data_IF_666492656343
#
_entry.id   IF_666492656343
#
_cell.length_a   1.000
_cell.length_b   1.000
_cell.length_c   1.000
_cell.angle_alpha   90.00
_cell.angle_beta   90.00
_cell.angle_gamma   90.00
#
_symmetry.space_group_name_H-M   'P 1'
#
loop_
_entity.id
_entity.type
_entity.pdbx_description
1 polymer ?
#
# COMPACT_ATOMS: atom_id res chain seq x y z
N UNK A 1 -27.26 36.93 -47.05
CA UNK A 1 -28.49 36.06 -45.35
C UNK A 1 -26.82 34.97 -45.13
N UNK A 2 -25.73 35.56 -43.95
CA UNK A 2 -24.68 34.89 -43.83
C UNK A 2 -25.03 33.70 -42.39
N UNK A 3 -25.07 32.39 -42.66
CA UNK A 3 -25.41 31.45 -41.97
C UNK A 3 -24.22 31.92 -40.63
N UNK A 4 -24.20 31.49 -39.48
CA UNK A 4 -23.06 31.53 -37.96
C UNK A 4 -23.36 29.70 -38.04
N UNK A 5 -22.17 29.17 -38.48
CA UNK A 5 -22.54 27.68 -37.74
C UNK A 5 -21.95 28.01 -36.34
N UNK A 6 -22.27 27.12 -35.33
CA UNK A 6 -21.79 27.21 -34.11
C UNK A 6 -21.38 25.82 -34.00
N UNK A 7 -20.09 25.69 -33.75
CA UNK A 7 -19.83 24.65 -33.58
C UNK A 7 -19.79 24.59 -31.97
N UNK A 8 -20.42 23.25 -31.84
CA UNK A 8 -20.73 22.81 -29.72
C UNK A 8 -19.31 21.78 -30.14
N UNK A 9 -18.50 22.82 -28.67
CA UNK A 9 -17.30 22.05 -27.79
C UNK A 9 -17.89 20.99 -27.16
N UNK A 10 -17.90 19.79 -27.45
CA UNK A 10 -17.93 18.59 -26.68
C UNK A 10 -16.87 18.75 -25.60
N UNK A 11 -17.19 19.21 -24.72
CA UNK A 11 -16.39 18.94 -23.28
C UNK A 11 -16.45 17.58 -22.77
N UNK A 12 -15.46 16.55 -23.59
CA UNK A 12 -14.79 15.21 -22.83
C UNK A 12 -15.04 15.23 -21.37
N UNK A 13 -16.04 15.15 -20.82
CA UNK A 13 -16.04 14.88 -19.14
C UNK A 13 -15.40 13.21 -18.84
N UNK A 14 -14.10 13.59 -18.61
CA UNK A 14 -13.26 12.39 -18.18
C UNK A 14 -13.85 12.06 -16.90
N UNK A 15 -14.76 11.01 -16.86
CA UNK A 15 -15.64 10.26 -16.17
C UNK A 15 -14.37 9.89 -15.14
N UNK A 16 -14.53 10.67 -13.41
CA UNK A 16 -13.94 10.52 -12.04
C UNK A 16 -13.63 8.94 -11.74
N UNK A 17 -12.45 8.77 -12.21
CA UNK A 17 -11.86 7.47 -11.51
C UNK A 17 -12.42 7.03 -9.85
N UNK A 18 -12.98 6.69 -10.25
CA UNK A 18 -13.55 6.56 -8.49
C UNK A 18 -13.95 5.03 -8.32
N UNK A 19 -13.02 4.53 -6.58
CA UNK A 19 -13.70 2.96 -7.05
C UNK A 19 -13.14 2.56 -5.24
N UNK A 20 -13.60 1.34 -5.14
CA UNK A 20 -13.63 0.58 -4.01
C UNK A 20 -13.03 -0.62 -3.94
N UNK A 21 -12.59 -1.08 -3.15
CA UNK A 21 -11.99 -2.19 -2.56
C UNK A 21 -11.95 -2.54 -1.60
N UNK A 22 -12.87 -3.95 -0.92
CA UNK A 22 -13.17 -4.59 0.07
C UNK A 22 -12.40 -5.88 0.03
N UNK A 23 -11.18 -6.20 0.61
CA UNK A 23 -10.47 -7.44 0.48
C UNK A 23 -10.54 -7.69 2.05
N UNK A 24 -9.97 -9.10 1.70
CA UNK A 24 -9.79 -10.39 2.98
C UNK A 24 -8.20 -11.14 2.34
N UNK A 25 -7.45 -11.27 3.62
CA UNK A 25 -6.25 -11.97 3.62
C UNK A 25 -5.89 -13.19 3.84
N UNK A 26 -5.23 -14.38 3.98
CA UNK A 26 -5.13 -15.47 5.19
C UNK A 26 -3.34 -15.61 4.84
N UNK A 27 -2.89 -15.10 5.42
CA UNK A 27 -1.55 -15.32 5.99
C UNK A 27 -1.18 -16.50 6.17
N UNK A 28 -0.01 -17.12 5.75
CA UNK A 28 0.93 -18.42 5.95
C UNK A 28 2.27 -18.28 6.01
N UNK A 29 2.93 -19.16 6.65
CA UNK A 29 4.30 -19.81 6.49
C UNK A 29 4.47 -21.14 6.45
N UNK A 30 5.18 -21.35 5.45
CA UNK A 30 5.40 -22.46 5.00
C UNK A 30 3.96 -23.13 4.86
N UNK A 31 3.20 -22.57 4.39
CA UNK A 31 1.31 -23.16 4.09
C UNK A 31 0.99 -23.22 5.28
N UNK A 32 1.41 -23.27 6.76
CA UNK A 32 0.55 -23.13 8.23
C UNK A 32 -0.09 -22.12 8.12
N UNK A 33 -1.34 -21.75 8.62
CA UNK A 33 -2.05 -20.15 8.39
C UNK A 33 -1.86 -19.77 10.12
N UNK A 34 -1.12 -18.71 9.94
CA UNK A 34 -0.60 -17.87 11.05
C UNK A 34 -1.61 -16.73 11.24
N UNK A 35 -2.38 -16.24 10.32
CA UNK A 35 -3.50 -15.39 10.75
C UNK A 35 -3.84 -14.77 9.72
N UNK A 36 -5.41 -13.30 9.73
CA UNK A 36 -5.85 -13.36 8.53
C UNK A 36 -6.23 -11.94 8.95
N UNK A 37 -6.24 -11.07 7.60
CA UNK A 37 -6.72 -10.02 7.46
C UNK A 37 -7.14 -9.64 6.47
N UNK A 38 -8.18 -7.79 6.77
CA UNK A 38 -9.06 -6.80 6.13
C UNK A 38 -8.29 -5.88 4.98
N UNK A 39 -8.59 -5.50 4.27
CA UNK A 39 -8.23 -4.28 3.81
C UNK A 39 -8.98 -3.61 2.75
N UNK A 40 -9.78 -2.60 3.52
CA UNK A 40 -10.53 -1.87 2.93
C UNK A 40 -9.56 0.10 2.08
N UNK A 41 -10.27 -0.04 0.71
CA UNK A 41 -9.22 1.04 0.06
C UNK A 41 -10.74 1.86 -1.01
N UNK A 42 -10.59 3.04 -0.83
CA UNK A 42 -11.79 3.69 -1.25
C UNK A 42 -10.71 5.15 -1.81
N UNK A 43 -11.23 5.21 -3.36
CA UNK A 43 -10.58 5.85 -4.27
C UNK A 43 -11.29 7.25 -4.82
N UNK A 44 -11.18 8.38 -4.50
CA UNK A 44 -12.44 9.55 -4.99
C UNK A 44 -11.38 10.21 -6.04
N UNK A 45 -12.05 11.22 -6.78
CA UNK A 45 -11.35 12.27 -7.67
C UNK A 45 -10.22 13.05 -7.03
N UNK A 46 -10.22 13.82 -5.67
CA UNK A 46 -9.53 14.37 -5.14
C UNK A 46 -8.90 13.72 -3.64
N UNK A 47 -9.32 12.42 -3.62
CA UNK A 47 -8.59 12.11 -2.20
C UNK A 47 -8.71 10.56 -2.32
N UNK A 48 -7.69 10.39 -1.08
CA UNK A 48 -8.04 8.48 -0.72
C UNK A 48 -8.13 8.16 0.32
N UNK A 49 -8.77 7.14 0.74
CA UNK A 49 -8.57 6.71 2.40
C UNK A 49 -8.19 4.82 2.16
N UNK A 50 -7.41 4.60 2.89
CA UNK A 50 -7.04 3.00 3.39
C UNK A 50 -7.11 2.76 4.71
N UNK A 51 -7.72 1.34 5.34
CA UNK A 51 -7.81 1.11 6.50
C UNK A 51 -8.04 -0.41 5.89
N UNK A 52 -6.86 -1.08 7.18
CA UNK A 52 -6.79 -2.38 7.13
C UNK A 52 -6.76 -3.13 8.57
N UNK A 53 -6.96 -4.11 8.84
CA UNK A 53 -6.78 -4.84 10.07
C UNK A 53 -6.49 -6.49 10.02
N UNK A 54 -5.58 -6.96 11.16
CA UNK A 54 -5.35 -8.12 10.73
C UNK A 54 -5.12 -8.64 12.30
N UNK A 55 -4.92 -9.73 12.07
CA UNK A 55 -5.14 -10.88 13.38
C UNK A 55 -4.18 -12.09 13.21
N UNK A 56 -3.33 -12.81 14.29
CA UNK A 56 -3.01 -13.84 14.39
C UNK A 56 -3.72 -14.35 15.16
N UNK A 57 -3.21 -16.23 14.28
CA UNK A 57 -4.42 -17.46 14.56
C UNK A 57 -3.36 -18.73 14.25
N UNK A 58 -4.28 -20.02 14.58
CA UNK A 58 -3.36 -21.54 15.16
C UNK A 58 -2.18 -21.45 16.02
N UNK A 59 -1.45 -22.16 15.40
CA UNK A 59 -0.40 -21.72 16.90
C UNK A 59 0.33 -20.48 16.82
N UNK A 60 0.68 -19.51 16.12
CA UNK A 60 1.37 -18.18 16.41
C UNK A 60 0.45 -17.86 17.29
N UNK A 61 -1.40 -18.37 17.51
CA UNK A 61 -1.71 -17.00 18.63
C UNK A 61 -1.55 -17.75 20.17
N UNK A 62 -0.88 -18.90 20.24
CA UNK A 62 -0.30 -18.99 21.33
C UNK A 62 1.73 -18.82 21.89
N UNK A 63 2.00 -18.41 20.85
CA UNK A 63 3.05 -17.57 21.32
C UNK A 63 3.34 -15.82 21.01
N UNK A 64 2.07 -14.92 20.36
CA UNK A 64 1.71 -13.91 20.05
C UNK A 64 0.94 -13.58 19.39
N UNK A 65 -0.15 -13.59 20.53
CA UNK A 65 -1.97 -12.97 20.53
C UNK A 65 -2.11 -11.85 19.47
N UNK A 66 -1.33 -11.25 19.03
CA UNK A 66 -1.06 -10.09 18.19
C UNK A 66 -2.56 -9.79 17.41
N UNK A 67 -3.27 -8.36 17.38
CA UNK A 67 -3.84 -8.01 16.33
C UNK A 67 -3.34 -6.99 16.26
N UNK A 68 -3.55 -6.24 14.67
CA UNK A 68 -3.05 -4.83 14.66
C UNK A 68 -3.93 -3.81 13.68
N UNK A 69 -4.24 -2.68 13.40
CA UNK A 69 -5.23 -2.06 12.88
C UNK A 69 -3.78 -0.95 12.06
N UNK A 70 -4.60 -0.22 10.87
CA UNK A 70 -3.88 1.00 10.55
C UNK A 70 -4.67 1.38 9.40
N UNK A 71 -4.06 2.87 9.12
CA UNK A 71 -5.38 3.71 7.77
C UNK A 71 -4.46 4.51 7.43
N UNK A 72 -4.38 4.75 6.48
CA UNK A 72 -4.17 6.18 5.58
C UNK A 72 -4.95 6.78 4.88
N UNK A 73 -4.92 8.36 5.02
CA UNK A 73 -5.34 8.77 3.83
C UNK A 73 -4.85 10.10 3.25
N UNK A 74 -5.35 10.83 2.10
CA UNK A 74 -4.61 11.61 1.52
C UNK A 74 -5.59 12.02 0.02
N UNK A 75 -4.92 12.43 -0.49
CA UNK A 75 -5.02 14.02 -1.60
C UNK A 75 -4.48 12.55 -3.24
N UNK A 76 -5.64 12.91 -4.07
CA UNK A 76 -4.92 12.45 -5.19
C UNK A 76 -4.57 14.08 -5.96
N UNK A 77 -3.02 14.12 -6.00
CA UNK A 77 -2.88 15.23 -6.80
C UNK A 77 -1.83 14.96 -7.94
N UNK A 78 -1.84 15.62 -8.96
CA UNK A 78 -1.20 15.28 -10.35
C UNK A 78 -1.44 13.41 -10.53
N UNK A 79 -2.47 12.90 -10.54
CA UNK A 79 -2.76 11.53 -10.13
C UNK A 79 -1.76 10.62 -9.79
N UNK A 80 -1.08 10.94 -8.63
CA UNK A 80 -0.50 10.53 -7.38
C UNK A 80 -1.06 10.26 -6.07
N UNK A 81 -0.68 9.66 -5.34
CA UNK A 81 -1.51 9.51 -4.35
C UNK A 81 -0.54 10.43 -2.91
N UNK A 82 -1.15 11.07 -2.74
CA UNK A 82 -0.36 12.03 -2.05
C UNK A 82 -0.53 12.06 -0.39
N UNK A 83 -0.30 10.78 0.47
CA UNK A 83 -0.95 11.00 2.00
C UNK A 83 -0.87 12.28 2.72
N UNK A 84 -1.67 12.36 3.70
CA UNK A 84 -1.75 13.63 4.62
C UNK A 84 -1.71 12.97 6.22
N UNK A 85 -2.22 11.91 6.63
CA UNK A 85 -2.06 11.11 7.67
C UNK A 85 -1.81 9.17 7.50
N UNK A 86 -1.13 8.82 8.32
CA UNK A 86 -1.06 7.59 8.68
C UNK A 86 -1.69 7.28 9.72
N UNK A 87 -1.92 6.45 10.74
CA UNK A 87 -1.88 6.20 11.98
C UNK A 87 -1.59 4.12 11.90
N UNK A 88 -1.01 3.65 12.96
CA UNK A 88 -1.16 1.98 13.27
C UNK A 88 -0.89 2.02 14.40
N UNK A 89 -1.42 0.46 14.81
CA UNK A 89 -1.74 0.15 15.84
C UNK A 89 -1.30 -1.10 16.08
N UNK A 90 -0.41 -1.98 16.70
CA UNK A 90 0.19 -3.22 16.71
C UNK A 90 -0.21 -3.93 18.25
N UNK A 91 -1.12 -4.51 18.68
CA UNK A 91 -1.41 -4.90 20.07
C UNK A 91 -0.67 -6.56 20.17
N UNK A 92 0.03 -6.50 20.58
CA UNK A 92 0.13 -8.19 20.97
C UNK A 92 -0.14 -8.32 23.07
N UNK A 93 0.07 -9.54 23.54
CA UNK A 93 0.32 -9.53 24.96
C UNK A 93 0.78 -8.89 26.03
N UNK A 94 1.88 -8.42 25.05
CA UNK A 94 2.94 -7.70 26.08
C UNK A 94 3.20 -6.18 26.02
N UNK A 95 2.97 -6.02 24.59
CA UNK A 95 3.00 -4.29 24.07
C UNK A 95 2.39 -3.98 23.11
N UNK A 96 2.12 -2.24 23.48
CA UNK A 96 1.43 -1.73 22.15
C UNK A 96 2.31 -0.86 21.33
N UNK A 97 2.24 -1.18 20.10
CA UNK A 97 3.33 -0.22 19.28
C UNK A 97 2.32 0.70 18.40
N UNK A 98 2.55 2.03 18.73
CA UNK A 98 1.61 3.12 18.07
C UNK A 98 2.37 3.73 17.53
N UNK A 99 1.96 4.43 16.03
CA UNK A 99 2.56 5.06 15.03
C UNK A 99 1.53 5.99 14.50
N UNK A 100 1.79 7.50 14.56
CA UNK A 100 0.45 8.57 13.75
C UNK A 100 1.50 9.37 13.08
N UNK A 101 1.25 9.49 11.66
CA UNK A 101 2.47 10.61 11.38
C UNK A 101 1.53 11.49 10.06
N UNK A 102 1.70 12.27 10.47
CA UNK A 102 0.93 13.77 9.62
C UNK A 102 2.03 13.92 8.31
N UNK A 103 1.35 14.17 7.35
CA UNK A 103 2.37 14.63 5.91
C UNK A 103 1.50 16.10 4.87
N UNK A 104 2.27 16.49 4.63
CA UNK A 104 1.96 17.34 3.50
C UNK A 104 3.35 17.88 2.29
N UNK A 105 2.02 17.58 1.65
CA UNK A 105 3.19 17.44 -0.31
C UNK A 105 4.14 16.40 -0.13
N UNK A 106 4.12 15.23 0.74
CA UNK A 106 5.10 14.20 0.59
C UNK A 106 5.95 14.28 1.92
N UNK A 107 5.86 15.82 2.79
CA UNK A 107 7.14 16.08 3.38
C UNK A 107 6.02 15.87 4.92
N UNK A 108 7.10 14.82 5.87
CA UNK A 108 6.10 14.65 7.35
C UNK A 108 6.25 15.87 7.99
N UNK A 109 5.36 16.50 8.57
CA UNK A 109 5.27 17.77 9.34
C UNK A 109 5.16 17.33 11.01
N UNK A 110 4.48 16.28 11.11
CA UNK A 110 4.65 15.69 12.46
C UNK A 110 4.61 14.06 12.92
N UNK A 111 5.14 13.46 13.81
CA UNK A 111 4.74 12.39 13.90
C UNK A 111 5.32 11.79 15.18
N UNK A 112 4.38 10.67 15.81
CA UNK A 112 4.85 9.80 17.18
C UNK A 112 4.87 8.33 16.60
N UNK A 113 5.58 7.40 17.72
CA UNK A 113 5.75 6.14 17.66
C UNK A 113 5.95 5.84 18.74
N UNK A 114 5.29 5.19 19.69
CA UNK A 114 5.60 4.77 20.77
C UNK A 114 5.38 3.31 21.16
N UNK A 115 6.15 2.53 21.72
CA UNK A 115 7.15 3.18 22.55
C UNK A 115 8.60 4.01 21.60
N UNK A 116 8.64 4.46 22.18
CA UNK A 116 10.37 5.11 21.62
C UNK A 116 10.96 4.32 21.56
N UNK A 117 11.79 4.41 20.40
CA UNK A 117 13.28 3.88 20.22
C UNK A 117 14.22 3.81 21.01
N UNK A 118 14.82 3.40 21.55
CA UNK A 118 15.95 3.07 22.34
C UNK A 118 17.20 3.52 21.46
N UNK A 119 17.76 4.66 21.94
CA UNK A 119 18.65 5.22 21.32
C UNK A 119 19.62 4.16 21.58
N UNK A 120 20.41 3.94 19.90
CA UNK A 120 21.60 2.94 20.18
C UNK A 120 22.54 3.62 19.43
N UNK A 121 23.68 3.70 19.61
CA UNK A 121 25.03 4.03 19.15
C UNK A 121 25.58 3.90 17.46
N UNK A 122 25.22 2.34 17.21
CA UNK A 122 25.26 1.54 15.89
C UNK A 122 23.71 2.14 15.05
N UNK A 123 22.76 2.85 15.50
CA UNK A 123 21.14 3.17 14.89
C UNK A 123 21.53 4.41 14.09
N UNK A 124 21.50 4.35 12.92
CA UNK A 124 21.41 5.31 11.20
C UNK A 124 20.58 6.19 12.21
N UNK A 125 20.79 7.19 12.35
CA UNK A 125 19.66 8.46 12.80
C UNK A 125 19.29 8.99 11.60
N UNK A 126 17.81 9.04 11.54
CA UNK A 126 16.73 9.69 11.15
C UNK A 126 17.10 10.90 11.06
N UNK A 127 17.13 11.86 9.71
CA UNK A 127 17.28 13.27 10.06
C UNK A 127 15.99 13.89 8.75
N UNK A 128 15.94 15.01 9.03
CA UNK A 128 14.50 16.26 8.17
C UNK A 128 15.07 15.67 7.12
N UNK A 129 15.88 15.38 6.61
CA UNK A 129 16.01 15.42 5.16
C UNK A 129 15.14 13.79 4.80
N UNK A 130 15.79 12.87 5.53
CA UNK A 130 14.98 11.27 5.24
C UNK A 130 13.20 11.34 5.30
N UNK A 131 13.01 12.66 6.00
CA UNK A 131 11.17 12.70 6.03
C UNK A 131 10.68 13.86 5.12
N UNK A 132 11.19 14.07 4.08
CA UNK A 132 11.12 14.94 2.48
C UNK A 132 10.94 13.80 1.40
N UNK A 133 10.16 13.98 0.57
CA UNK A 133 9.45 13.25 -0.42
C UNK A 133 9.02 12.03 -0.35
N UNK A 134 8.49 11.55 0.88
CA UNK A 134 8.15 10.18 1.60
C UNK A 134 6.43 9.76 1.21
N UNK A 135 6.62 8.50 1.71
CA UNK A 135 4.85 8.04 1.47
C UNK A 135 4.78 7.14 3.05
N UNK A 136 3.74 6.53 3.36
CA UNK A 136 3.71 5.86 4.78
C UNK A 136 3.61 4.51 4.02
N UNK A 137 3.87 3.61 4.76
CA UNK A 137 3.46 2.07 4.61
C UNK A 137 2.91 1.39 3.81
N UNK A 138 0.99 2.10 4.07
CA UNK A 138 -0.06 1.78 3.24
C UNK A 138 -0.56 2.26 2.21
N UNK A 139 -0.07 3.63 2.27
CA UNK A 139 0.36 3.68 0.48
C UNK A 139 1.31 3.82 -0.06
N UNK A 140 2.35 3.49 0.28
CA UNK A 140 3.35 2.86 -0.33
C UNK A 140 2.89 1.69 -1.18
N UNK A 141 2.04 0.59 -0.81
CA UNK A 141 1.33 -0.79 -1.19
C UNK A 141 0.36 -0.20 -2.02
N UNK A 142 -0.26 0.68 -2.52
CA UNK A 142 -0.68 0.91 -3.65
C UNK A 142 -0.07 1.51 -4.85
N UNK A 143 -0.57 1.41 -6.03
CA UNK A 143 0.07 1.16 -7.33
C UNK A 143 -0.73 2.29 -8.47
N UNK A 144 -0.77 3.07 -8.50
CA UNK A 144 -0.71 4.34 -9.49
C UNK A 144 -0.30 4.24 -10.52
N UNK A 145 -0.88 3.91 -11.68
CA UNK A 145 -0.43 3.22 -13.01
C UNK A 145 -0.67 4.97 -13.75
N UNK A 146 -0.05 5.84 -14.34
CA UNK A 146 0.36 6.95 -15.59
C UNK A 146 -0.30 6.31 -17.07
N UNK A 147 -0.85 7.05 -17.81
CA UNK A 147 -0.86 6.87 -18.66
C UNK A 147 -3.06 6.70 -19.15
N UNK A 148 -2.78 6.08 -20.49
CA UNK A 148 -4.39 5.64 -20.63
C UNK A 148 -4.45 4.34 -20.85
N UNK A 149 -3.40 3.76 -21.36
CA UNK A 149 -3.26 1.77 -21.23
C UNK A 149 -3.95 1.16 -20.18
N UNK A 150 -3.69 -0.08 -20.50
CA UNK A 150 -3.84 -1.22 -19.53
C UNK A 150 -3.56 -0.66 -18.10
N UNK A 151 -3.93 -0.32 -17.19
CA UNK A 151 -3.56 -0.52 -15.61
C UNK A 151 -2.41 -1.65 -15.40
N UNK A 152 -2.69 -3.04 -15.58
CA UNK A 152 -2.41 -4.11 -15.38
C UNK A 152 -1.01 -4.59 -16.36
N UNK A 153 0.16 -3.98 -16.55
CA UNK A 153 0.97 -3.64 -17.17
C UNK A 153 2.72 -3.76 -16.64
N UNK A 154 3.58 -4.45 -17.09
CA UNK A 154 4.85 -4.00 -16.66
C UNK A 154 5.32 -2.58 -16.13
N UNK A 155 4.64 -1.82 -16.26
CA UNK A 155 4.88 -0.37 -16.09
C UNK A 155 4.82 0.03 -14.50
N UNK A 156 3.45 -0.80 -13.94
CA UNK A 156 2.98 -0.99 -12.60
C UNK A 156 4.26 -1.38 -11.69
N UNK A 157 5.25 -2.23 -12.34
CA UNK A 157 6.79 -2.54 -11.15
C UNK A 157 7.82 -1.76 -11.25
N UNK A 158 7.65 -0.75 -12.27
CA UNK A 158 8.77 0.18 -12.66
C UNK A 158 9.02 1.32 -11.68
N UNK A 159 8.88 0.86 -10.18
CA UNK A 159 9.43 2.12 -8.82
C UNK A 159 10.30 1.88 -8.10
N UNK A 160 10.39 2.95 -7.53
CA UNK A 160 11.08 3.34 -5.90
C UNK A 160 10.35 4.21 -5.44
N UNK A 161 9.85 3.49 -3.96
CA UNK A 161 8.88 4.39 -3.54
C UNK A 161 9.86 4.68 -2.34
N UNK A 162 9.99 5.93 -1.65
CA UNK A 162 10.23 6.35 -0.30
C UNK A 162 9.36 5.76 0.67
N UNK A 163 9.66 5.43 1.56
CA UNK A 163 8.88 5.25 2.59
C UNK A 163 9.62 5.36 4.05
N UNK A 164 8.34 6.19 5.07
CA UNK A 164 8.61 6.64 6.11
C UNK A 164 7.47 5.97 6.98
N UNK A 165 7.94 5.07 8.05
CA UNK A 165 7.57 4.34 8.63
C UNK A 165 6.78 5.08 10.35
N UNK A 166 7.56 6.11 10.64
CA UNK A 166 7.65 6.81 11.77
C UNK A 166 8.71 6.51 12.70
N UNK A 167 9.35 4.96 12.32
CA UNK A 167 10.68 4.57 12.75
C UNK A 167 12.15 4.60 11.79
N UNK A 168 11.64 4.07 10.87
CA UNK A 168 12.57 3.97 9.84
C UNK A 168 12.33 4.37 8.21
N UNK A 169 13.24 4.78 7.83
CA UNK A 169 13.69 5.46 6.40
C UNK A 169 13.73 4.24 5.46
N UNK A 170 13.20 3.97 4.38
CA UNK A 170 13.39 2.96 3.59
C UNK A 170 13.19 3.03 1.85
N UNK A 171 13.71 2.81 0.94
CA UNK A 171 13.06 2.78 -0.31
C UNK A 171 12.37 1.35 -0.45
N UNK A 172 11.29 0.88 -0.74
CA UNK A 172 10.42 -0.20 -1.93
C UNK A 172 10.64 0.16 -3.36
N UNK A 173 11.90 -0.68 -3.90
CA UNK A 173 12.44 -0.68 -5.33
C UNK A 173 10.90 -2.18 -5.91
N UNK A 174 10.56 -2.19 -6.96
CA UNK A 174 9.79 -3.23 -7.62
C UNK A 174 10.45 -2.79 -9.37
N UNK A 175 10.66 -4.30 -10.02
CA UNK A 175 10.75 -4.69 -10.96
C UNK A 175 9.89 -5.82 -11.73
N UNK A 176 9.55 -5.86 -12.77
CA UNK A 176 8.53 -6.54 -13.10
C UNK A 176 9.21 -7.78 -13.86
N UNK A 177 8.60 -8.82 -12.88
CA UNK A 177 8.73 -10.19 -13.23
C UNK A 177 7.58 -10.85 -14.66
N UNK A 178 6.73 -11.24 -14.25
CA UNK A 178 5.59 -11.65 -14.91
C UNK A 178 4.42 -11.47 -15.01
N UNK A 179 3.17 -11.49 -16.50
CA UNK A 179 2.02 -11.32 -16.03
C UNK A 179 1.79 -13.12 -15.67
N UNK A 180 0.13 -13.06 -14.42
CA UNK A 180 0.06 -14.12 -14.49
C UNK A 180 -1.63 -13.84 -14.15
N UNK A 181 -2.52 -15.03 -14.01
CA UNK A 181 -3.75 -15.21 -13.37
C UNK A 181 -4.32 -15.20 -12.37
N UNK A 182 -5.10 -14.94 -11.74
CA UNK A 182 -5.67 -15.12 -10.42
C UNK A 182 -7.10 -15.11 -10.20
N UNK A 183 -7.49 -15.94 -9.24
CA UNK A 183 -9.20 -16.00 -8.91
C UNK A 183 -9.05 -15.95 -7.35
N UNK A 184 -9.69 -14.87 -7.01
CA UNK A 184 -10.24 -14.93 -5.27
C UNK A 184 -11.41 -16.08 -5.34
N UNK A 185 -11.07 -17.01 -3.90
CA UNK A 185 -12.83 -17.67 -3.28
C UNK A 185 -14.22 -16.17 -3.95
N UNK A 186 -14.14 -14.98 -3.81
CA UNK A 186 -15.07 -14.19 -3.91
C UNK A 186 -14.58 -12.81 -4.89
N UNK A 187 -14.79 -12.60 -5.63
CA UNK A 187 -14.59 -11.40 -6.00
C UNK A 187 -13.68 -10.96 -7.74
N UNK A 188 -12.37 -10.59 -7.68
CA UNK A 188 -12.15 -10.75 -8.66
C UNK A 188 -11.19 -12.16 -8.96
N UNK A 189 -11.56 -11.97 -10.98
CA UNK A 189 -11.11 -13.00 -11.62
C UNK A 189 -10.22 -12.53 -12.96
N UNK A 190 -8.95 -12.25 -12.86
CA UNK A 190 -8.56 -12.28 -14.19
C UNK A 190 -7.02 -11.44 -14.33
N UNK A 191 -6.17 -10.82 -14.64
CA UNK A 191 -5.00 -10.89 -14.92
C UNK A 191 -4.05 -10.01 -13.81
N UNK A 192 -3.44 -10.63 -13.15
CA UNK A 192 -1.91 -9.74 -12.52
C UNK A 192 -0.92 -9.45 -12.92
N UNK A 193 -0.25 -8.52 -12.36
CA UNK A 193 1.35 -7.77 -13.16
C UNK A 193 1.97 -8.48 -11.54
N UNK A 194 3.22 -9.30 -11.89
CA UNK A 194 3.62 -9.65 -10.78
C UNK A 194 5.08 -8.72 -10.77
N UNK A 195 5.72 -8.73 -9.69
CA UNK A 195 6.26 -7.27 -9.28
C UNK A 195 7.46 -8.33 -8.11
N UNK A 196 9.03 -8.35 -8.40
CA UNK A 196 9.91 -8.10 -7.79
C UNK A 196 9.83 -7.20 -6.73
N UNK A 197 10.16 -7.86 -5.65
CA UNK A 197 10.54 -6.41 -4.40
C UNK A 197 11.67 -6.48 -4.18
N UNK A 198 12.15 -5.03 -3.71
CA UNK A 198 14.03 -4.85 -3.07
C UNK A 198 13.32 -4.05 -1.97
N UNK A 199 14.11 -4.51 -0.85
CA UNK A 199 14.25 -3.07 0.57
C UNK A 199 15.25 -2.40 0.02
N UNK A 200 15.28 -1.39 0.60
CA UNK A 200 16.50 -0.38 0.66
C UNK A 200 16.70 0.13 2.11
N UNK A 201 17.01 0.07 3.50
CA UNK A 201 17.13 0.48 4.14
C UNK A 201 17.80 2.51 3.85
N UNK A 202 17.68 3.21 4.16
CA UNK A 202 18.45 4.54 4.54
C UNK A 202 18.53 5.32 5.84
N UNK A 203 17.94 5.20 7.01
CA UNK A 203 18.09 5.72 8.32
C UNK A 203 17.14 4.98 9.10
N UNK A 204 17.17 5.06 10.45
CA UNK A 204 16.15 4.50 11.64
C UNK A 204 16.83 3.11 11.87
N UNK A 205 17.83 2.37 11.35
CA UNK A 205 17.46 1.02 11.48
C UNK A 205 19.11 0.66 12.28
N UNK A 206 19.82 -0.57 12.59
CA UNK A 206 20.84 -0.48 13.13
C UNK A 206 21.36 -1.64 11.73
N UNK A 207 22.29 -1.52 11.41
CA UNK A 207 22.79 -2.26 10.23
C UNK A 207 23.64 -3.99 10.38
N UNK A 208 23.59 -3.83 11.70
CA UNK A 208 24.46 -5.17 11.59
C UNK A 208 22.99 -5.98 12.02
N UNK A 209 22.22 -5.65 12.32
CA UNK A 209 21.27 -6.87 12.50
C UNK A 209 20.41 -7.65 11.79
N UNK A 210 20.89 -9.14 11.96
CA UNK A 210 20.52 -10.15 10.82
C UNK A 210 19.58 -9.74 10.43
N UNK A 211 17.88 -9.47 11.03
CA UNK A 211 16.51 -9.20 9.74
C UNK A 211 17.27 -8.19 8.86
N UNK A 212 18.01 -6.91 8.98
CA UNK A 212 18.12 -6.61 8.56
C UNK A 212 19.15 -6.79 6.78
N UNK A 213 20.19 -7.36 7.59
CA UNK A 213 20.74 -7.32 6.37
C UNK A 213 20.05 -8.90 5.31
N UNK A 214 19.05 -9.53 6.42
CA UNK A 214 18.40 -10.30 5.48
C UNK A 214 17.41 -9.85 4.57
N UNK A 215 16.90 -8.92 4.81
CA UNK A 215 16.15 -7.76 3.98
C UNK A 215 16.70 -7.55 2.86
N UNK A 216 17.71 -6.88 3.12
CA UNK A 216 18.65 -6.52 1.80
C UNK A 216 19.15 -7.31 0.90
N UNK A 217 19.70 -8.63 1.21
CA UNK A 217 19.94 -9.64 0.33
C UNK A 217 19.00 -10.49 -0.16
N UNK A 218 17.99 -10.20 0.44
CA UNK A 218 16.45 -10.80 -0.07
C UNK A 218 16.41 -10.39 -1.88
N UNK A 219 15.92 -11.13 -2.84
CA UNK A 219 15.51 -11.21 -4.03
C UNK A 219 14.55 -11.57 -4.95
N UNK A 220 13.82 -12.51 -3.75
CA UNK A 220 12.43 -13.59 -4.09
C UNK A 220 11.06 -13.16 -3.50
N UNK A 221 11.01 -11.51 -3.20
CA UNK A 221 10.04 -11.29 -2.46
C UNK A 221 9.05 -10.82 -4.12
N UNK A 222 7.87 -11.44 -3.92
CA UNK A 222 6.85 -10.68 -4.94
C UNK A 222 5.39 -10.19 -3.85
N UNK A 223 5.34 -9.46 -4.84
CA UNK A 223 3.94 -8.74 -4.93
C UNK A 223 3.33 -8.76 -6.23
N UNK A 224 1.46 -9.59 -5.99
CA UNK A 224 0.87 -9.69 -7.82
C UNK A 224 -0.25 -8.61 -7.32
N UNK A 225 -0.13 -7.67 -8.66
CA UNK A 225 -0.53 -6.66 -8.21
C UNK A 225 -2.33 -6.73 -9.07
N UNK A 226 -3.38 -6.43 -8.57
CA UNK A 226 -4.92 -6.73 -8.90
C UNK A 226 -5.50 -5.22 -9.06
N UNK A 227 -6.08 -4.57 -10.52
CA UNK A 227 -6.58 -3.19 -9.99
C UNK A 227 -8.09 -2.90 -9.50
N UNK A 228 -7.84 -2.41 -8.88
CA UNK A 228 -9.59 -1.02 -8.04
C UNK A 228 -10.09 -0.83 -9.06
N UNK A 229 -11.29 -1.57 -9.15
CA UNK A 229 -11.99 -0.94 -10.49
C UNK A 229 -12.70 0.40 -10.44
N UNK A 230 -12.62 0.73 -11.50
CA UNK A 230 -13.04 2.34 -12.02
C UNK A 230 -11.82 3.23 -11.84
N UNK A 231 -10.99 2.81 -11.20
CA UNK A 231 -9.38 3.54 -11.06
C UNK A 231 -8.58 3.07 -12.26
N UNK A 232 -6.79 3.53 -11.72
CA UNK A 232 -6.13 2.98 -11.71
C UNK A 232 -4.83 3.33 -11.12
N UNK A 233 -5.55 2.53 -10.16
CA UNK A 233 -4.87 2.00 -8.77
C UNK A 233 -5.11 0.67 -8.48
N UNK A 234 -3.71 0.13 -8.53
CA UNK A 234 -3.52 -1.57 -8.39
C UNK A 234 -3.18 -1.79 -6.52
N UNK A 235 -3.88 -2.66 -6.11
CA UNK A 235 -3.44 -3.06 -5.04
C UNK A 235 -3.13 -4.46 -5.03
N UNK A 236 -2.01 -4.77 -3.73
CA UNK A 236 -2.02 -6.57 -3.54
C UNK A 236 -2.89 -7.26 -4.05
N UNK A 237 -3.03 -8.74 -4.08
CA UNK A 237 -3.77 -9.48 -4.37
C UNK A 237 -3.24 -11.02 -3.41
N UNK A 238 -1.41 -10.76 -3.52
CA UNK A 238 -0.43 -11.63 -3.36
C UNK A 238 0.32 -11.23 -2.73
N UNK A 239 0.64 -11.44 -1.79
CA UNK A 239 2.85 -10.83 -1.24
C UNK A 239 3.24 -12.58 -1.20
N UNK A 240 4.59 -12.55 -1.57
CA UNK A 240 5.30 -13.52 -0.47
C UNK A 240 6.76 -13.20 -0.48
N UNK A 241 7.24 -13.84 0.37
CA UNK A 241 8.58 -13.42 0.77
C UNK A 241 9.36 -14.78 1.63
N UNK A 242 10.33 -15.41 1.26
CA UNK A 242 10.96 -16.32 1.84
C UNK A 242 11.20 -15.79 3.59
N UNK A 243 11.04 -16.86 4.48
CA UNK A 243 11.62 -16.68 5.74
C UNK A 243 12.38 -17.65 5.96
N UNK A 244 13.23 -17.39 7.12
CA UNK A 244 13.82 -19.01 7.59
C UNK A 244 12.88 -19.46 8.43
N UNK A 245 11.77 -20.03 8.43
CA UNK A 245 11.07 -20.63 9.05
C UNK A 245 10.18 -21.52 6.84
N UNK A 246 10.61 -21.17 6.06
CA UNK A 246 9.41 -21.43 4.90
C UNK A 246 9.03 -20.08 4.40
N UNK A 247 8.32 -20.04 3.33
CA UNK A 247 7.42 -19.03 2.24
C UNK A 247 6.74 -18.46 3.29
N UNK A 248 6.67 -17.35 3.56
CA UNK A 248 5.60 -16.33 4.19
C UNK A 248 5.02 -15.88 2.47
N UNK A 249 3.12 -16.29 3.09
CA UNK A 249 2.52 -15.33 1.95
C UNK A 249 1.37 -14.96 2.81
N UNK A 250 0.88 -13.68 1.83
CA UNK A 250 -0.21 -12.95 2.01
C UNK A 250 -1.08 -13.19 1.07
N UNK A 251 -2.40 -13.49 1.03
CA UNK A 251 -3.20 -14.33 0.30
C UNK A 251 -4.55 -13.64 -0.21
N UNK A 252 -5.24 -12.61 -1.37
CA UNK A 252 -6.28 -12.43 -1.07
C UNK A 252 -7.65 -14.01 -1.23
N UNK A 253 -8.41 -13.71 -0.41
CA UNK A 253 -9.19 -14.65 -0.01
C UNK A 253 -10.31 -14.14 -0.73
N UNK A 254 -10.74 -13.18 -0.86
CA UNK A 254 -11.51 -12.01 -0.98
C UNK A 254 -10.99 -10.85 -1.39
N UNK A 255 -11.23 -10.68 -2.83
CA UNK A 255 -10.72 -9.23 -3.55
C UNK A 255 -12.41 -8.56 -4.23
N UNK A 256 -13.28 -8.03 -3.34
CA UNK A 256 -14.20 -7.02 -4.44
C UNK A 256 -14.20 -6.02 -4.84
N UNK A 257 -13.97 -5.50 -5.57
CA UNK A 257 -13.60 -4.64 -6.44
C UNK A 257 -14.99 -4.01 -7.62
N UNK A 258 -15.16 -2.90 -7.21
CA UNK A 258 -15.87 -1.87 -7.39
C UNK A 258 -16.21 -0.53 -7.97
N UNK A 259 -16.54 0.20 -9.22
CA UNK A 259 -16.17 1.09 -9.43
C UNK A 259 -17.48 2.09 -9.15
N UNK A 260 -16.95 3.49 -8.12
CA UNK A 260 -18.09 3.91 -7.73
C UNK A 260 -18.44 4.93 -8.56
N UNK A 261 -19.88 5.40 -8.44
CA UNK A 261 -20.14 6.73 -9.47
C UNK A 261 -19.96 7.65 -8.63
N UNK A 262 -19.40 8.64 -9.88
CA UNK A 262 -18.87 10.36 -9.44
C UNK A 262 -20.38 10.76 -8.55
N UNK A 263 -19.59 11.34 -7.78
CA UNK A 263 -20.80 11.83 -6.37
C UNK A 263 -21.04 13.01 -7.34
N UNK A 264 -22.81 13.29 -7.62
CA UNK A 264 -22.98 14.46 -7.88
C UNK A 264 -23.04 15.04 -6.69
N UNK A 265 -22.01 16.31 -6.60
CA UNK A 265 -22.21 17.65 -5.75
C UNK A 265 -23.67 18.01 -6.52
N UNK A 266 -24.32 18.08 -4.93
CA UNK A 266 -25.78 18.51 -5.02
C UNK A 266 -25.59 20.05 -4.61
N UNK A 267 -26.13 20.83 -5.56
CA UNK A 267 -26.11 22.35 -5.86
C UNK A 267 -27.20 22.71 -5.01
N UNK A 268 -26.77 22.86 -3.71
CA UNK A 268 -27.87 23.54 -3.20
C UNK A 268 -27.99 25.03 -3.33
N UNK A 269 -29.48 25.13 -4.37
CA UNK A 269 -29.50 26.54 -4.61
C UNK A 269 -30.00 27.27 -2.98
#
# INVERSE_FOLDING_TARGET
MAAIAVTAIDASHSAAAQGRLDAEYDATVAGIPIGHGSWVVEIFDNSFTASASGTTEGLMKFFTGARGTGASRGTMTAGQLVPTSYAATIIDDRHIDEVHISLAGGNVTDYTAEPALLPLPERIPVTDADRRGVVDPMTSALTRVGGSGDPVSPEACQRKVPVFDGRVRYDLGSEFKRMESVKAEKGYEGPVVVCALYFTPISGYVPDRAAIKYLVELRDAEVWLAPIAGTRVLAPFYFSMPTPLGLGVLKAKQFVSAAQPAHAIAKTQ
#
